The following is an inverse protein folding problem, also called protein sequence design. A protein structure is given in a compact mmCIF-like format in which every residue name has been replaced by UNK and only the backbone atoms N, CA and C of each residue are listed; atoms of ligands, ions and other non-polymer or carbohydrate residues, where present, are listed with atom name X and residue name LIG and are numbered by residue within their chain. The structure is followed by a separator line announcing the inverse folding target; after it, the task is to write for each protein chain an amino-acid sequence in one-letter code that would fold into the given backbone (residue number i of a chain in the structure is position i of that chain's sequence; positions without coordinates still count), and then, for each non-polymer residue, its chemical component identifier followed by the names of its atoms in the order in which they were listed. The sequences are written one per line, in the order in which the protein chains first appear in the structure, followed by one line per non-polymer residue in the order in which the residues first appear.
data_IF_425602938811
#
_entry.id   IF_425602938811
#
_cell.length_a   1.000
_cell.length_b   1.000
_cell.length_c   1.000
_cell.angle_alpha   90.00
_cell.angle_beta   90.00
_cell.angle_gamma   90.00
#
_symmetry.space_group_name_H-M   'P 1'
#
loop_
_entity.id
_entity.type
_entity.pdbx_description
1 polymer ?
#
# COMPACT_ATOMS: atom_id res chain seq x y z
N UNK A 1 -18.91 -6.05 19.00
CA UNK A 1 -18.43 -4.61 18.49
C UNK A 1 -17.16 -4.68 17.84
N UNK A 2 -16.86 -4.97 17.01
CA UNK A 2 -15.56 -4.84 16.23
C UNK A 2 -15.28 -3.41 15.78
N UNK A 3 -15.75 -2.21 16.58
CA UNK A 3 -15.42 -1.46 15.91
C UNK A 3 -14.34 -0.23 16.52
N UNK A 4 -13.09 -0.64 17.14
CA UNK A 4 -12.26 0.14 17.69
C UNK A 4 -10.72 -0.41 17.33
N UNK A 5 -10.48 -0.35 16.34
CA UNK A 5 -8.81 -1.08 16.06
C UNK A 5 -8.44 0.63 15.74
N UNK A 6 -7.83 1.53 16.54
CA UNK A 6 -7.52 2.58 15.81
C UNK A 6 -6.10 1.91 15.33
N UNK A 7 -5.80 2.07 13.88
CA UNK A 7 -4.60 1.88 12.79
C UNK A 7 -3.85 3.17 13.04
N UNK A 8 -2.58 3.03 13.25
CA UNK A 8 -1.22 3.74 13.33
C UNK A 8 -0.84 4.01 12.05
N UNK A 9 -0.15 4.97 11.84
CA UNK A 9 0.22 4.90 10.67
C UNK A 9 1.98 4.69 11.16
N UNK A 10 2.93 3.50 10.21
CA UNK A 10 4.46 3.17 10.76
C UNK A 10 5.31 4.33 11.18
N UNK A 11 5.18 5.74 10.14
CA UNK A 11 6.11 6.47 10.47
C UNK A 11 5.77 7.45 11.83
N UNK A 12 4.54 7.31 12.47
CA UNK A 12 4.43 7.45 13.50
C UNK A 12 5.73 6.50 15.05
N UNK A 13 5.79 5.48 14.47
CA UNK A 13 6.04 4.48 15.41
C UNK A 13 7.00 5.09 16.30
N UNK A 14 8.30 6.15 15.63
CA UNK A 14 9.70 6.26 16.79
C UNK A 14 8.90 7.26 17.84
N UNK A 15 8.29 7.73 17.85
CA UNK A 15 7.03 8.72 18.46
C UNK A 15 6.62 7.99 19.45
N UNK A 16 5.53 7.19 18.92
CA UNK A 16 4.45 6.68 20.13
C UNK A 16 5.10 5.42 21.07
N UNK A 17 6.01 5.10 20.40
CA UNK A 17 6.94 4.07 21.52
C UNK A 17 8.91 5.04 21.75
N UNK A 18 9.17 5.67 21.77
CA UNK A 18 10.32 6.31 21.96
C UNK A 18 11.87 5.09 21.07
N UNK A 19 10.89 4.94 20.00
CA UNK A 19 12.13 4.15 19.40
C UNK A 19 13.11 5.02 18.29
N UNK A 20 14.71 4.71 18.90
CA UNK A 20 15.50 5.32 17.59
C UNK A 20 15.01 6.13 16.60
N UNK A 21 15.18 7.00 15.84
CA UNK A 21 14.40 7.56 14.48
C UNK A 21 15.14 7.13 13.39
N UNK A 22 16.77 6.62 14.23
CA UNK A 22 17.69 6.31 12.99
C UNK A 22 17.97 5.08 13.09
N UNK A 23 17.23 4.49 14.01
CA UNK A 23 17.12 2.33 13.75
C UNK A 23 16.31 2.45 12.61
N UNK A 24 14.76 3.08 13.04
CA UNK A 24 13.83 2.99 12.38
C UNK A 24 13.58 3.17 11.10
N UNK A 25 14.38 4.30 10.32
CA UNK A 25 14.99 4.92 9.41
C UNK A 25 15.94 3.64 8.49
N UNK A 26 16.91 2.92 9.13
CA UNK A 26 18.04 2.32 9.07
C UNK A 26 16.55 0.39 7.93
N UNK A 27 15.50 0.31 9.12
CA UNK A 27 14.90 -0.60 8.98
C UNK A 27 13.97 -0.30 7.63
N UNK A 28 13.40 0.82 7.64
CA UNK A 28 12.96 1.32 6.79
C UNK A 28 13.62 1.36 5.14
N UNK A 29 14.82 1.49 5.16
CA UNK A 29 15.64 1.29 3.66
C UNK A 29 16.00 0.01 3.82
N UNK A 30 15.76 -0.70 4.95
CA UNK A 30 16.30 -2.15 4.01
C UNK A 30 14.98 -3.02 3.81
N UNK A 31 13.96 -2.50 4.57
CA UNK A 31 12.40 -3.11 3.94
C UNK A 31 12.38 -2.80 2.56
N UNK A 32 12.73 -1.20 1.99
CA UNK A 32 12.97 -1.07 0.68
C UNK A 32 13.80 -1.61 -0.54
N UNK A 33 15.26 -1.97 0.01
CA UNK A 33 16.02 -2.69 -0.39
C UNK A 33 15.78 -4.11 -1.01
N UNK A 34 14.88 -4.40 0.07
CA UNK A 34 14.60 -6.23 0.17
C UNK A 34 13.18 -6.29 -0.91
N UNK A 35 12.40 -5.25 -0.69
CA UNK A 35 11.41 -5.00 -2.12
C UNK A 35 12.08 -4.78 -3.55
N UNK A 36 12.86 -4.18 -3.74
CA UNK A 36 13.90 -4.27 -5.01
C UNK A 36 14.20 -5.58 -5.67
N UNK A 37 14.71 -6.26 -4.75
CA UNK A 37 15.72 -7.75 -4.74
C UNK A 37 14.49 -8.29 -5.05
N UNK A 38 13.60 -8.50 -4.54
CA UNK A 38 12.11 -8.97 -5.05
C UNK A 38 11.59 -8.90 -6.24
N UNK A 39 11.60 -7.77 -6.45
CA UNK A 39 10.90 -7.08 -8.18
C UNK A 39 12.51 -7.86 -8.83
N UNK A 40 13.81 -7.96 -8.40
CA UNK A 40 14.62 -8.74 -9.67
C UNK A 40 14.93 -9.78 -9.50
N UNK A 41 14.02 -10.47 -8.54
CA UNK A 41 13.69 -12.12 -8.61
C UNK A 41 12.82 -12.15 -9.87
N UNK A 42 11.86 -11.94 -9.90
CA UNK A 42 10.85 -11.83 -11.06
C UNK A 42 11.16 -11.79 -12.36
N UNK A 43 11.97 -10.42 -12.35
CA UNK A 43 13.20 -9.73 -13.56
C UNK A 43 13.66 -11.56 -14.12
N UNK A 44 14.31 -11.79 -12.95
CA UNK A 44 15.74 -12.76 -13.78
C UNK A 44 14.66 -13.84 -14.00
N UNK A 45 13.70 -14.50 -13.30
CA UNK A 45 13.00 -15.03 -13.55
C UNK A 45 11.80 -15.17 -15.19
N UNK A 46 12.02 -13.99 -15.40
CA UNK A 46 11.06 -13.98 -16.76
C UNK A 46 9.54 -13.77 -16.55
N UNK A 47 9.41 -13.55 -15.22
CA UNK A 47 7.95 -13.09 -14.95
C UNK A 47 7.66 -11.75 -14.91
N UNK A 48 6.50 -11.74 -15.19
CA UNK A 48 6.04 -10.09 -15.79
C UNK A 48 6.23 -9.49 -14.17
N UNK A 49 6.32 -8.26 -14.23
CA UNK A 49 6.68 -6.95 -13.53
C UNK A 49 5.63 -6.65 -12.78
N UNK A 50 5.43 -6.17 -11.64
CA UNK A 50 4.70 -5.62 -10.97
C UNK A 50 5.15 -4.32 -10.92
N UNK A 51 3.97 -3.01 -10.43
CA UNK A 51 4.37 -1.83 -10.47
C UNK A 51 4.48 -1.41 -9.22
N UNK A 52 3.36 -1.85 -8.27
CA UNK A 52 2.93 -1.88 -6.79
C UNK A 52 2.74 -3.45 -6.32
N UNK A 53 2.75 -3.35 -4.77
CA UNK A 53 2.44 -4.90 -4.02
C UNK A 53 2.03 -4.12 -2.58
N UNK A 54 0.31 -4.75 -2.49
CA UNK A 54 0.10 -4.64 -1.14
C UNK A 54 1.02 -6.13 0.10
N UNK A 55 1.70 -5.81 1.14
CA UNK A 55 1.55 -6.72 1.88
C UNK A 55 0.61 -6.70 3.18
N UNK A 56 0.19 -7.83 3.08
CA UNK A 56 -0.42 -7.74 5.08
C UNK A 56 0.43 -8.61 5.77
N UNK A 57 0.45 -8.38 6.99
CA UNK A 57 1.15 -9.23 7.97
C UNK A 57 0.20 -9.79 9.06
N UNK A 58 -0.15 -10.77 9.48
CA UNK A 58 -1.19 -11.35 10.95
C UNK A 58 0.01 -11.61 12.04
N UNK A 59 -0.36 -11.16 13.16
CA UNK A 59 0.91 -11.45 14.36
C UNK A 59 1.40 -13.04 14.61
N UNK A 60 0.38 -14.28 13.91
CA UNK A 60 0.80 -14.84 13.58
C UNK A 60 2.11 -15.85 12.87
N UNK A 61 2.15 -14.62 12.19
CA UNK A 61 3.40 -14.79 10.94
C UNK A 61 2.47 -15.15 9.62
N UNK A 62 1.03 -15.45 9.59
CA UNK A 62 0.74 -15.77 8.40
C UNK A 62 0.61 -14.07 7.81
N UNK A 63 0.95 -14.50 6.06
CA UNK A 63 0.89 -13.11 5.49
C UNK A 63 0.26 -13.39 3.99
N UNK A 64 0.06 -12.27 3.35
CA UNK A 64 -0.57 -11.85 2.49
C UNK A 64 0.41 -11.18 0.80
N UNK A 65 0.33 -11.45 0.04
CA UNK A 65 0.70 -10.21 -1.17
C UNK A 65 -0.12 -10.67 -2.11
N UNK A 66 -0.57 -9.04 -2.77
CA UNK A 66 -1.68 -8.80 -3.52
C UNK A 66 -0.07 -7.80 -4.46
N UNK A 67 0.05 -8.54 -5.94
CA UNK A 67 0.58 -7.76 -6.77
C UNK A 67 -0.45 -7.17 -7.42
N UNK A 68 0.28 -6.00 -8.09
CA UNK A 68 -0.42 -5.13 -9.14
C UNK A 68 0.71 -4.38 -10.32
N UNK A 69 -0.20 -5.28 -11.29
CA UNK A 69 0.64 -4.95 -12.89
C UNK A 69 -0.01 -3.73 -13.52
N UNK A 70 -0.73 -2.64 -13.00
CA UNK A 70 -0.87 -1.39 -13.11
C UNK A 70 -0.12 -0.99 -13.91
N UNK A 71 0.10 -0.24 -15.14
CA UNK A 71 1.17 1.10 -14.98
C UNK A 71 0.38 2.37 -14.50
N UNK A 72 0.37 2.70 -13.16
CA UNK A 72 0.24 3.83 -12.22
C UNK A 72 0.93 4.97 -13.46
N UNK A 73 2.01 5.05 -13.73
CA UNK A 73 2.79 6.15 -14.19
C UNK A 73 1.74 6.38 -15.63
N UNK A 74 0.92 5.83 -16.29
CA UNK A 74 0.59 6.12 -17.56
C UNK A 74 -1.08 6.17 -17.12
N UNK A 75 -1.34 6.60 -15.89
CA UNK A 75 -2.43 7.04 -15.87
C UNK A 75 -2.47 8.61 -15.26
N UNK A 76 -3.93 8.74 -14.94
CA UNK A 76 -3.96 10.24 -14.38
C UNK A 76 -4.03 10.48 -13.05
N UNK A 77 -3.73 9.37 -12.22
CA UNK A 77 -4.00 8.90 -10.36
C UNK A 77 -2.45 9.34 -10.32
N UNK A 78 -2.44 10.38 -9.68
CA UNK A 78 -1.38 11.05 -8.19
C UNK A 78 -1.43 10.03 -7.45
N UNK A 79 -0.11 10.35 -6.74
CA UNK A 79 0.30 8.91 -5.38
C UNK A 79 -0.89 9.36 -4.81
N UNK A 80 -0.97 10.50 -4.15
CA UNK A 80 -2.49 10.52 -3.36
C UNK A 80 -3.59 9.95 -3.51
N UNK A 81 -3.88 10.38 -4.67
CA UNK A 81 -5.03 9.60 -5.23
C UNK A 81 -4.49 7.67 -5.19
N UNK A 82 -4.08 7.38 -5.17
CA UNK A 82 -3.79 6.02 -5.42
C UNK A 82 -3.63 5.34 -3.88
N UNK A 83 -2.82 6.28 -2.63
CA UNK A 83 -3.66 6.55 -1.87
C UNK A 83 -4.51 5.58 -1.08
N UNK A 84 -5.70 7.20 -1.48
CA UNK A 84 -6.83 6.96 -1.26
C UNK A 84 -8.03 6.17 -1.30
N UNK A 85 -8.01 5.55 -2.98
CA UNK A 85 -8.41 4.15 -3.60
C UNK A 85 -7.63 3.05 -2.47
N UNK A 86 -6.09 2.75 -2.10
CA UNK A 86 -6.29 1.84 -1.37
C UNK A 86 -6.12 1.83 -0.04
N UNK A 87 -6.64 2.85 0.55
CA UNK A 87 -7.49 3.11 2.43
C UNK A 87 -8.90 3.00 1.75
N UNK A 88 -9.48 2.80 1.19
CA UNK A 88 -11.13 2.36 0.57
C UNK A 88 -10.53 1.36 0.62
N UNK A 89 -10.04 0.58 -0.38
CA UNK A 89 -10.06 -1.46 -0.88
C UNK A 89 -9.57 -2.23 0.57
N UNK A 90 -8.38 -1.68 1.03
CA UNK A 90 -8.01 -2.37 1.82
C UNK A 90 -8.09 -2.18 3.50
N UNK A 91 -8.87 -1.04 3.61
CA UNK A 91 -8.67 -0.50 5.21
C UNK A 91 -10.82 -0.17 5.68
N UNK A 92 -11.74 -0.17 4.16
CA UNK A 92 -12.64 0.67 4.59
C UNK A 92 -13.07 1.42 4.76
N UNK A 93 -11.93 2.37 4.42
CA UNK A 93 -12.05 3.66 4.43
C UNK A 93 -12.93 4.44 3.31
N UNK A 94 -13.87 5.30 3.80
CA UNK A 94 -14.60 6.26 2.96
C UNK A 94 -14.93 7.60 3.66
N UNK A 95 -13.96 7.97 2.01
CA UNK A 95 -13.74 9.86 2.62
C UNK A 95 -14.84 10.63 2.73
N UNK A 96 -14.95 11.52 3.40
CA UNK A 96 -15.77 12.33 3.85
C UNK A 96 -16.14 13.71 3.17
N UNK A 97 -14.93 14.03 1.91
CA UNK A 97 -15.26 15.07 1.31
C UNK A 97 -15.93 14.42 -0.33
N UNK A 98 -16.65 15.25 -0.64
CA UNK A 98 -17.12 14.77 -2.18
C UNK A 98 -16.22 14.59 -3.34
N UNK A 99 -14.70 15.30 -2.86
CA UNK A 99 -13.75 15.53 -4.41
C UNK A 99 -13.50 13.94 -3.96
N UNK A 100 -12.48 13.03 -3.42
CA UNK A 100 -12.22 11.97 -2.75
C UNK A 100 -13.82 10.91 -3.10
N UNK A 101 -15.43 11.09 -2.71
CA UNK A 101 -15.91 10.36 -3.23
C UNK A 101 -15.43 10.37 -4.78
N UNK A 102 -15.93 11.12 -5.23
CA UNK A 102 -15.79 11.17 -6.76
C UNK A 102 -15.06 10.63 -7.52
N UNK A 103 -13.51 10.85 -7.34
CA UNK A 103 -12.33 10.08 -7.30
C UNK A 103 -12.42 8.63 -7.08
N UNK A 104 -12.95 8.10 -5.99
CA UNK A 104 -13.13 6.76 -5.85
C UNK A 104 -14.13 6.04 -6.42
N UNK A 105 -14.86 6.28 -7.03
CA UNK A 105 -16.14 6.32 -8.32
C UNK A 105 -15.07 6.38 -9.34
N UNK A 106 -14.79 7.07 -9.97
CA UNK A 106 -14.16 7.30 -11.19
C UNK A 106 -13.02 5.98 -11.45
N UNK A 107 -12.31 5.82 -10.01
CA UNK A 107 -11.50 4.60 -9.86
C UNK A 107 -12.16 3.12 -10.25
N UNK A 108 -13.49 3.17 -9.62
CA UNK A 108 -14.05 1.80 -10.12
C UNK A 108 -14.52 2.19 -11.54
N UNK A 109 -14.95 2.72 -11.90
CA UNK A 109 -15.43 2.93 -12.98
C UNK A 109 -14.64 2.46 -14.12
N UNK A 110 -12.94 3.23 -14.11
CA UNK A 110 -12.20 2.71 -14.90
C UNK A 110 -11.06 1.56 -14.51
N UNK A 111 -11.56 1.13 -13.96
CA UNK A 111 -10.60 -0.48 -13.34
C UNK A 111 -12.07 -1.35 -12.60
N UNK A 112 -12.61 -1.50 -12.71
CA UNK A 112 -13.65 -2.83 -12.36
C UNK A 112 -13.32 -4.08 -11.92
N UNK A 113 -11.95 -4.00 -12.28
CA UNK A 113 -11.72 -5.46 -11.31
C UNK A 113 -10.65 -4.82 -9.88
N UNK A 114 -10.41 -3.70 -10.36
CA UNK A 114 -9.93 -3.06 -8.99
C UNK A 114 -8.50 -3.84 -8.51
N UNK A 115 -7.66 -3.61 -9.78
CA UNK A 115 -6.26 -3.92 -9.09
C UNK A 115 -5.41 -3.56 -8.39
N UNK A 116 -5.63 -2.14 -7.32
CA UNK A 116 -4.81 -1.64 -6.57
C UNK A 116 -5.17 -2.52 -5.52
#
# INVERSE_FOLDING_TARGET
NFLDKHRHYSVKIPFNYAINKEEFKKNKRKLFALSDELRNIFKENQQELWYSFTLSLESNGKFKMHYDYTNWFNTEYSFSDQMIIWKNKYLGEVPDDEHDKKLIDKYYNEFPDNPI
#
